data_IF_095113391762
#
_entry.id   IF_095113391762
#
_cell.length_a   1.000
_cell.length_b   1.000
_cell.length_c   1.000
_cell.angle_alpha   90.00
_cell.angle_beta   90.00
_cell.angle_gamma   90.00
#
_symmetry.space_group_name_H-M   'P 1'
#
loop_
_entity.id
_entity.type
_entity.pdbx_description
1 polymer ?
#
# COMPACT_ATOMS: atom_id res chain seq x y z
N UNK A 1 0.87 -18.38 16.47
CA UNK A 1 1.51 -17.04 16.92
C UNK A 1 0.99 -15.94 16.91
N UNK A 2 0.77 -15.00 17.26
CA UNK A 2 0.37 -13.82 17.32
C UNK A 2 1.73 -12.78 17.42
N UNK A 3 1.71 -11.75 17.20
CA UNK A 3 2.46 -10.40 17.22
C UNK A 3 2.00 -9.00 16.63
N UNK A 4 2.41 -8.35 18.44
CA UNK A 4 2.22 -6.95 18.23
C UNK A 4 2.86 -6.24 18.48
N UNK A 5 2.98 -5.22 17.10
CA UNK A 5 3.74 -4.03 16.97
C UNK A 5 3.15 -2.35 16.63
N UNK A 6 3.74 -1.80 18.11
CA UNK A 6 3.52 -0.47 17.27
C UNK A 6 4.41 0.21 17.33
N UNK A 7 4.34 1.84 16.40
CA UNK A 7 5.53 2.04 15.97
C UNK A 7 5.50 2.13 14.53
N UNK A 8 6.40 2.50 14.06
CA UNK A 8 6.68 2.73 12.62
C UNK A 8 7.10 1.29 11.47
N UNK A 9 6.38 0.63 10.93
CA UNK A 9 6.69 -0.44 10.51
C UNK A 9 6.32 -0.43 8.87
N UNK A 10 6.94 -1.28 8.08
CA UNK A 10 6.16 -1.59 6.71
C UNK A 10 4.53 -1.81 6.52
N UNK A 11 4.20 -1.27 6.21
CA UNK A 11 2.73 -1.23 5.93
C UNK A 11 2.21 -2.96 5.55
N UNK A 12 1.57 -4.27 5.53
CA UNK A 12 1.44 -4.94 5.53
C UNK A 12 0.08 -4.64 3.77
N UNK A 13 -0.31 -3.71 3.92
CA UNK A 13 -1.90 -3.40 3.19
C UNK A 13 -1.13 -2.80 1.91
N UNK A 14 0.45 -2.82 1.55
CA UNK A 14 0.77 -2.50 -0.24
C UNK A 14 0.87 -3.83 -0.52
N UNK A 15 1.19 -4.13 -2.10
CA UNK A 15 1.53 -5.23 -2.48
C UNK A 15 2.73 -5.25 -2.51
N UNK A 16 3.01 -6.63 -3.14
CA UNK A 16 4.10 -7.40 -2.45
C UNK A 16 5.46 -7.17 -2.27
N UNK A 17 5.81 -6.10 -3.77
CA UNK A 17 7.05 -6.01 -4.40
C UNK A 17 7.54 -4.80 -3.32
N UNK A 18 6.46 -4.02 -2.83
CA UNK A 18 6.32 -2.78 -1.87
C UNK A 18 6.81 -3.31 -0.28
N UNK A 19 6.68 -4.82 0.06
CA UNK A 19 7.46 -4.89 1.20
C UNK A 19 8.75 -5.73 0.99
N UNK A 20 9.53 -6.00 0.15
CA UNK A 20 10.50 -6.11 -0.39
C UNK A 20 11.63 -4.92 0.47
N UNK A 21 12.89 -4.89 0.79
CA UNK A 21 13.70 -4.04 1.60
C UNK A 21 14.14 -3.90 -0.29
N UNK A 22 14.89 -2.87 -0.45
CA UNK A 22 15.12 -2.27 -1.42
C UNK A 22 17.02 -3.30 -2.31
N UNK A 23 17.45 -3.82 -0.99
CA UNK A 23 18.59 -4.33 -1.25
C UNK A 23 17.99 -6.28 -1.73
N UNK A 24 16.69 -6.25 -1.68
CA UNK A 24 16.11 -7.99 -1.76
C UNK A 24 14.76 -7.52 -3.08
N UNK A 25 15.18 -6.65 -4.00
CA UNK A 25 14.62 -6.49 -5.36
C UNK A 25 15.38 -7.44 -6.35
N UNK A 26 14.25 -7.42 -7.30
CA UNK A 26 15.11 -8.91 -8.07
C UNK A 26 15.65 -7.67 -9.48
N UNK A 27 15.28 -6.54 -9.31
CA UNK A 27 15.69 -5.05 -10.31
C UNK A 27 16.28 -3.96 -9.72
N UNK A 28 17.18 -3.24 -9.83
CA UNK A 28 17.78 -2.42 -9.42
C UNK A 28 16.76 -1.22 -8.83
N UNK A 29 15.01 -1.50 -9.36
CA UNK A 29 14.55 -0.46 -8.98
C UNK A 29 12.90 -1.03 -8.38
N UNK A 30 12.24 -0.69 -7.83
CA UNK A 30 10.69 -1.13 -7.93
C UNK A 30 9.74 -1.05 -9.00
N UNK A 31 8.96 -1.78 -8.84
CA UNK A 31 8.18 -2.19 -10.49
C UNK A 31 7.33 -1.18 -10.79
N UNK A 32 6.59 -0.58 -11.59
CA UNK A 32 5.63 0.44 -11.75
C UNK A 32 4.53 0.86 -10.71
N UNK A 33 3.71 0.03 -10.59
CA UNK A 33 2.69 -0.60 -9.54
C UNK A 33 3.32 0.23 -8.27
N UNK A 34 4.04 -0.43 -7.60
CA UNK A 34 4.47 0.33 -6.39
C UNK A 34 4.94 1.31 -5.93
N UNK A 35 6.06 2.31 -7.58
CA UNK A 35 5.85 3.07 -7.00
C UNK A 35 5.06 4.51 -7.44
N UNK A 36 3.46 3.81 -7.96
CA UNK A 36 2.87 4.77 -8.14
C UNK A 36 1.69 4.40 -7.32
N UNK A 37 1.03 3.44 -7.29
CA UNK A 37 0.05 2.91 -6.16
C UNK A 37 0.79 2.35 -4.66
N UNK A 38 2.14 2.41 -4.31
CA UNK A 38 1.96 1.82 -2.97
C UNK A 38 3.11 3.16 -2.88
N UNK A 39 2.92 4.25 -2.68
CA UNK A 39 4.35 5.51 -2.25
C UNK A 39 4.69 5.48 -0.83
N UNK A 40 3.74 5.31 -0.37
CA UNK A 40 3.69 5.48 1.39
C UNK A 40 3.93 3.75 1.68
N UNK A 41 5.16 3.39 1.69
CA UNK A 41 6.09 1.95 2.34
C UNK A 41 5.80 2.12 3.89
N UNK A 42 5.97 2.82 4.29
CA UNK A 42 5.86 2.68 6.32
C UNK A 42 5.20 3.61 6.80
N UNK A 43 4.24 3.34 7.94
CA UNK A 43 3.51 4.09 8.35
C UNK A 43 3.42 4.03 9.82
N UNK A 44 3.43 4.88 10.79
CA UNK A 44 2.86 4.77 12.45
C UNK A 44 1.79 4.10 12.66
N UNK A 45 2.13 3.25 13.29
CA UNK A 45 0.48 2.50 13.96
C UNK A 45 0.88 1.52 14.72
N UNK A 46 -0.41 0.32 14.72
CA UNK A 46 -0.53 -0.49 15.31
C UNK A 46 -0.60 -2.21 14.11
N UNK A 47 0.11 -2.84 14.41
CA UNK A 47 0.00 -4.14 13.80
C UNK A 47 -0.15 -5.13 14.37
N UNK A 48 -1.06 -6.00 14.08
CA UNK A 48 -1.36 -7.49 14.71
C UNK A 48 -0.89 -8.79 13.18
N UNK A 49 0.14 -9.70 13.23
CA UNK A 49 0.13 -10.41 12.54
C UNK A 49 0.23 -11.89 13.10
N UNK A 50 -0.31 -12.70 12.46
CA UNK A 50 -0.17 -14.07 12.84
C UNK A 50 0.52 -15.29 11.69
N UNK A 51 1.16 -16.14 11.97
CA UNK A 51 1.43 -17.73 11.33
C UNK A 51 0.77 -18.51 11.51
N UNK A 52 0.69 -19.40 10.86
CA UNK A 52 0.05 -21.13 11.18
C UNK A 52 -0.23 -21.69 9.78
N UNK A 53 -0.41 -23.09 10.37
CA UNK A 53 -0.09 -24.38 9.17
C UNK A 53 -1.87 -25.04 9.33
N UNK A 54 -2.34 -25.11 8.51
CA UNK A 54 -3.59 -26.03 8.16
C UNK A 54 -2.67 -26.84 7.73
N UNK A 55 -2.43 -27.90 8.15
CA UNK A 55 -1.73 -29.19 7.12
C UNK A 55 -0.07 -28.49 6.58
N UNK A 56 -0.48 -29.00 5.35
CA UNK A 56 0.37 -28.43 4.52
C UNK A 56 0.62 -26.91 3.80
N UNK A 57 -0.58 -26.26 4.28
CA UNK A 57 -0.99 -25.12 4.33
C UNK A 57 -0.50 -24.18 4.64
N UNK A 58 0.37 -22.72 4.62
CA UNK A 58 0.71 -22.06 5.30
C UNK A 58 -0.44 -21.04 5.21
N UNK A 59 -0.51 -19.93 6.27
CA UNK A 59 -1.24 -18.65 6.51
C UNK A 59 -0.83 -17.68 7.05
N UNK A 60 -0.91 -16.75 6.60
CA UNK A 60 -0.24 -15.42 7.51
C UNK A 60 -1.44 -14.62 7.23
N UNK A 61 -2.01 -14.28 8.46
CA UNK A 61 -3.07 -12.91 8.74
C UNK A 61 -2.38 -11.85 9.05
N UNK A 62 -2.67 -10.80 8.50
CA UNK A 62 -2.01 -9.67 9.00
C UNK A 62 -3.48 -8.41 9.32
N UNK A 63 -3.06 -7.61 10.39
CA UNK A 63 -3.92 -6.39 10.52
C UNK A 63 -3.63 -5.12 10.98
N UNK A 64 -3.56 -4.05 10.31
CA UNK A 64 -3.10 -2.60 10.62
C UNK A 64 -3.83 -1.61 10.29
N UNK A 65 -3.43 -0.71 11.85
CA UNK A 65 -4.30 0.62 11.77
C UNK A 65 -3.53 1.27 12.09
N UNK A 66 -3.31 2.50 10.89
CA UNK A 66 -2.11 3.37 10.78
C UNK A 66 -2.27 4.91 10.86
N UNK A 67 -1.43 5.89 10.88
CA UNK A 67 -1.81 7.43 10.55
C UNK A 67 -2.47 7.51 8.79
N UNK A 68 -1.95 7.04 8.22
CA UNK A 68 -1.99 7.09 6.83
C UNK A 68 -1.25 7.93 5.94
N UNK A 69 -0.57 8.72 6.30
CA UNK A 69 -0.13 9.60 5.63
C UNK A 69 1.05 9.44 5.61
N UNK A 70 2.10 8.61 5.35
CA UNK A 70 3.34 8.33 4.72
C UNK A 70 4.13 8.11 6.35
N UNK A 71 5.71 8.45 6.00
CA UNK A 71 6.42 7.96 7.11
C UNK A 71 6.60 9.54 7.78
N UNK A 72 7.11 9.07 8.83
CA UNK A 72 7.26 10.32 9.68
C UNK A 72 6.00 11.77 9.64
N UNK A 73 4.96 11.26 9.52
CA UNK A 73 3.49 11.62 8.83
C UNK A 73 2.33 12.01 10.52
N UNK A 74 3.45 12.71 11.68
CA UNK A 74 2.89 12.70 12.91
C UNK A 74 3.38 13.60 13.91
N UNK A 75 2.71 14.69 14.51
CA UNK A 75 2.92 15.90 15.58
C UNK A 75 2.97 16.67 14.84
N UNK A 76 3.09 18.24 15.50
CA UNK A 76 3.28 19.63 14.86
C UNK A 76 4.66 19.52 13.75
N UNK A 77 5.25 18.87 13.54
CA UNK A 77 6.42 18.97 12.57
C UNK A 77 6.05 18.06 11.40
N UNK A 78 4.88 17.09 11.09
CA UNK A 78 4.49 17.26 10.01
C UNK A 78 4.69 17.77 8.54
N UNK A 79 4.97 17.22 7.82
CA UNK A 79 5.17 18.16 6.80
C UNK A 79 3.89 17.94 5.79
N UNK A 80 3.00 17.29 6.14
CA UNK A 80 1.18 17.06 5.84
C UNK A 80 0.57 17.37 6.67
N UNK A 81 -0.41 18.32 6.28
CA UNK A 81 -1.67 19.36 7.06
C UNK A 81 -2.45 17.76 6.56
N UNK A 82 -2.32 16.97 7.78
CA UNK A 82 -3.75 15.94 7.49
C UNK A 82 -4.67 16.21 8.13
N UNK A 83 -5.87 16.17 7.76
CA UNK A 83 -7.16 16.82 8.32
C UNK A 83 -7.44 16.12 9.78
N UNK A 84 -7.19 14.64 9.72
CA UNK A 84 -7.07 13.06 10.53
C UNK A 84 -7.79 12.39 10.11
N UNK A 85 -7.54 11.18 10.20
CA UNK A 85 -8.47 9.98 9.98
C UNK A 85 -7.32 9.24 10.13
N UNK A 86 -7.63 7.92 9.94
CA UNK A 86 -6.43 6.41 10.04
C UNK A 86 -7.27 5.86 9.04
N UNK A 87 -5.38 4.95 8.37
CA UNK A 87 -5.98 3.95 7.16
C UNK A 87 -6.24 2.69 8.06
N UNK A 88 -6.94 2.06 7.86
CA UNK A 88 -7.66 0.64 8.26
C UNK A 88 -7.32 -0.09 7.21
N UNK A 89 -7.02 -1.66 7.15
CA UNK A 89 -6.49 -2.85 6.49
C UNK A 89 -5.68 -3.91 6.96
N UNK A 90 -5.89 -5.00 6.11
CA UNK A 90 -4.98 -6.09 6.25
C UNK A 90 -4.71 -6.77 4.74
N UNK A 91 -4.01 -7.84 5.20
CA UNK A 91 -3.67 -9.02 4.31
C UNK A 91 -3.66 -10.34 4.38
N UNK A 92 -3.99 -11.10 3.76
CA UNK A 92 -3.90 -12.62 3.65
C UNK A 92 -2.73 -13.04 2.90
N UNK A 93 -2.12 -14.01 3.22
CA UNK A 93 -0.86 -14.10 2.64
C UNK A 93 -1.19 -16.51 2.78
N UNK A 94 -1.46 -17.03 1.82
CA UNK A 94 -1.71 -18.36 1.38
C UNK A 94 -0.24 -18.99 0.98
N UNK A 95 -0.01 -19.60 1.44
CA UNK A 95 1.14 -20.67 0.47
C UNK A 95 0.75 -21.99 0.14
N UNK A 96 -0.59 -22.52 -0.61
CA UNK A 96 -0.23 -23.81 -0.60
C UNK A 96 0.05 -25.00 -0.80
N UNK A 97 1.63 -24.38 -0.94
CA UNK A 97 2.49 -25.94 -0.90
C UNK A 97 3.69 -25.35 0.99
N UNK A 98 2.97 -25.04 1.58
CA UNK A 98 3.75 -24.74 2.67
C UNK A 98 4.93 -22.86 2.65
N UNK A 99 5.59 -22.91 3.27
CA UNK A 99 6.02 -21.64 3.54
C UNK A 99 7.24 -21.69 2.34
N UNK A 100 7.72 -20.76 2.49
CA UNK A 100 9.20 -20.39 1.45
C UNK A 100 10.07 -20.85 2.50
N UNK A 101 11.56 -21.01 2.10
CA UNK A 101 12.96 -21.07 3.13
C UNK A 101 12.45 -20.17 3.24
N UNK A 102 13.42 -19.91 4.83
CA UNK A 102 13.58 -19.30 5.93
C UNK A 102 14.57 -17.72 5.14
N UNK A 103 13.55 -16.83 5.20
CA UNK A 103 14.15 -15.59 4.71
C UNK A 103 14.22 -14.97 3.27
N UNK A 104 13.63 -16.88 2.36
CA UNK A 104 13.02 -16.04 1.01
C UNK A 104 11.90 -15.60 0.97
N UNK A 105 11.28 -15.50 1.87
CA UNK A 105 9.49 -14.47 1.53
C UNK A 105 9.65 -13.31 1.06
N UNK A 106 10.62 -12.55 1.01
CA UNK A 106 10.83 -10.98 1.67
C UNK A 106 12.12 -11.18 0.51
N UNK A 107 12.20 -12.03 -0.35
CA UNK A 107 13.17 -11.59 -1.63
C UNK A 107 12.96 -11.93 -2.50
N UNK A 108 13.00 -10.75 -3.65
CA UNK A 108 12.41 -10.52 -5.15
C UNK A 108 12.85 -11.66 -6.48
N UNK A 109 14.01 -12.77 -5.61
CA UNK A 109 14.18 -13.88 -6.51
C UNK A 109 14.31 -15.05 -5.55
N UNK A 110 14.70 -15.93 -6.10
CA UNK A 110 15.15 -17.45 -5.26
C UNK A 110 16.03 -17.97 -5.06
N UNK A 111 16.94 -16.88 -4.41
CA UNK A 111 18.85 -17.17 -4.39
C UNK A 111 18.51 -18.41 -3.19
N UNK A 112 17.66 -18.47 -2.34
CA UNK A 112 17.68 -19.68 -1.47
C UNK A 112 17.74 -21.22 -2.01
N UNK A 113 16.83 -20.92 -3.24
CA UNK A 113 16.66 -21.94 -4.12
C UNK A 113 15.65 -23.41 -4.07
N UNK A 114 14.36 -22.85 -3.74
CA UNK A 114 13.27 -23.60 -3.49
C UNK A 114 13.51 -24.89 -4.44
N UNK A 115 13.69 -26.35 -3.41
CA UNK A 115 13.82 -27.70 -3.92
C UNK A 115 12.50 -27.75 -4.78
N UNK A 116 11.39 -27.55 -4.35
CA UNK A 116 10.05 -27.81 -5.00
C UNK A 116 9.29 -26.47 -5.12
N UNK A 117 8.34 -26.39 -6.55
CA UNK A 117 7.62 -25.23 -6.70
C UNK A 117 6.31 -24.62 -5.15
N UNK A 118 7.15 -23.57 -4.71
CA UNK A 118 6.66 -22.91 -3.69
C UNK A 118 5.70 -21.35 -4.49
N UNK A 119 4.67 -21.56 -4.14
CA UNK A 119 3.46 -20.21 -4.32
C UNK A 119 2.98 -19.60 -2.94
N UNK A 120 2.76 -18.32 -3.18
CA UNK A 120 2.30 -17.49 -2.32
C UNK A 120 1.32 -16.95 -2.91
N UNK A 121 -0.27 -16.80 -2.74
CA UNK A 121 -0.80 -15.86 -3.09
C UNK A 121 -1.74 -15.28 -1.74
N UNK A 122 -1.39 -13.87 -2.13
CA UNK A 122 -1.48 -12.56 -1.28
C UNK A 122 -2.83 -11.67 -1.32
N UNK A 123 -3.63 -11.20 -0.68
CA UNK A 123 -4.60 -9.98 -1.15
C UNK A 123 -4.62 -9.52 0.56
N UNK A 124 -4.50 -7.74 -0.21
CA UNK A 124 -5.33 -6.89 1.10
C UNK A 124 -6.04 -5.92 0.23
N UNK A 125 -6.32 -5.62 1.44
CA UNK A 125 -7.60 -4.31 1.52
C UNK A 125 -7.28 -3.07 2.53
N UNK A 126 -6.95 -1.98 2.18
CA UNK A 126 -7.02 -0.91 2.98
C UNK A 126 -8.12 0.23 2.73
N UNK A 127 -8.47 0.86 3.46
CA UNK A 127 -9.44 2.04 3.84
C UNK A 127 -8.50 3.20 4.60
N UNK A 128 -8.47 4.51 3.36
CA UNK A 128 -7.20 5.39 4.00
C UNK A 128 -8.80 6.47 4.13
N UNK A 129 -9.12 6.95 5.33
CA UNK A 129 -9.95 8.42 5.36
C UNK A 129 -9.05 9.74 6.17
N UNK A 130 -9.71 10.49 4.93
CA UNK A 130 -8.84 12.01 4.50
C UNK A 130 -7.51 11.43 4.20
N UNK A 131 -7.42 10.74 3.37
CA UNK A 131 -5.87 10.36 2.73
C UNK A 131 -5.24 11.75 2.27
N UNK A 132 -3.98 12.25 2.80
CA UNK A 132 -3.03 13.10 2.47
C UNK A 132 -2.95 13.49 1.06
N UNK A 133 -2.74 14.38 0.08
CA UNK A 133 -1.92 14.40 -0.97
C UNK A 133 -0.62 14.21 -1.69
N UNK A 134 0.35 14.74 -0.43
CA UNK A 134 1.55 15.14 -0.54
C UNK A 134 2.37 14.11 -0.29
N UNK A 135 2.03 13.22 0.89
CA UNK A 135 2.52 12.06 1.31
C UNK A 135 1.68 10.91 1.04
N UNK A 136 0.97 11.10 1.10
CA UNK A 136 -0.12 9.52 1.41
C UNK A 136 -0.55 9.11 0.01
N UNK A 137 -1.34 8.51 0.22
CA UNK A 137 -1.78 7.63 -1.22
C UNK A 137 -2.86 8.30 -2.22
N UNK A 138 -2.91 9.91 -1.79
CA UNK A 138 -3.91 10.66 -2.36
C UNK A 138 -3.08 11.43 -3.15
N UNK A 139 -1.43 10.93 -3.27
CA UNK A 139 -0.28 11.72 -4.52
C UNK A 139 -0.41 11.24 -5.63
N UNK A 140 -0.64 11.35 -7.03
CA UNK A 140 -0.71 11.48 -8.04
C UNK A 140 0.47 11.67 -8.44
N UNK A 141 1.30 11.19 -9.24
CA UNK A 141 2.81 11.58 -9.67
C UNK A 141 2.09 12.32 -11.43
N UNK A 142 2.82 13.86 -10.90
CA UNK A 142 2.30 14.70 -11.99
C UNK A 142 3.16 14.37 -13.62
N UNK A 143 4.07 13.32 -13.79
CA UNK A 143 4.82 12.65 -14.68
C UNK A 143 4.01 11.78 -15.73
N UNK A 144 2.85 11.04 -15.10
CA UNK A 144 2.19 10.16 -15.61
C UNK A 144 0.86 10.62 -16.19
N UNK A 145 0.28 12.19 -16.03
CA UNK A 145 -0.82 12.61 -16.59
C UNK A 145 -0.06 13.78 -17.52
N UNK A 146 0.84 14.44 -18.16
CA UNK A 146 0.94 15.52 -18.35
C UNK A 146 0.43 16.73 -18.72
N UNK A 147 -0.31 17.03 -17.48
CA UNK A 147 -1.44 18.08 -16.72
C UNK A 147 -1.26 18.60 -15.79
N UNK A 148 -0.45 18.60 -15.07
CA UNK A 148 -0.25 19.15 -13.73
C UNK A 148 -0.53 18.11 -12.41
N UNK A 149 -0.21 18.76 -11.37
CA UNK A 149 -0.94 17.92 -10.08
C UNK A 149 -2.15 17.93 -10.10
N UNK A 150 -2.72 16.56 -9.91
CA UNK A 150 -4.12 16.08 -9.41
C UNK A 150 -3.93 16.27 -8.05
N UNK A 151 -4.66 17.56 -7.50
CA UNK A 151 -5.00 17.49 -5.72
C UNK A 151 -6.74 17.36 -5.36
N UNK A 152 -7.40 16.26 -5.06
CA UNK A 152 -8.44 16.76 -4.54
C UNK A 152 -8.41 17.42 -3.28
N UNK A 153 -8.87 18.57 -3.57
CA UNK A 153 -9.38 19.47 -2.44
C UNK A 153 -11.11 19.29 -2.28
N UNK A 154 -11.41 19.67 -1.25
CA UNK A 154 -12.60 19.63 -1.04
C UNK A 154 -12.84 20.71 0.32
N UNK A 155 -13.46 21.76 -0.09
CA UNK A 155 -13.35 23.15 1.09
C UNK A 155 -14.87 22.89 1.31
N UNK A 156 -14.87 22.18 3.05
CA UNK A 156 -16.20 22.43 4.09
C UNK A 156 -16.49 24.06 3.61
N UNK A 157 -17.58 24.05 4.41
CA UNK A 157 -18.32 25.56 4.27
C UNK A 157 -17.82 26.29 5.41
N UNK A 158 -16.63 26.30 6.16
CA UNK A 158 -15.39 27.36 7.12
C UNK A 158 -14.41 27.35 6.10
N UNK A 159 -14.21 26.71 4.69
CA UNK A 159 -12.68 26.78 4.26
C UNK A 159 -11.46 25.44 4.20
N UNK A 160 -11.82 25.15 5.08
CA UNK A 160 -11.18 23.98 5.64
C UNK A 160 -10.42 22.74 4.17
N UNK A 161 -10.11 22.53 4.10
CA UNK A 161 -9.73 21.37 2.95
C UNK A 161 -9.92 19.88 4.03
N UNK A 162 -10.35 19.84 2.75
CA UNK A 162 -10.90 18.39 2.99
C UNK A 162 -10.02 17.24 2.09
N UNK A 163 -9.87 15.97 2.64
CA UNK A 163 -9.34 14.82 1.55
C UNK A 163 -10.01 13.88 1.49
N UNK A 164 -10.16 13.40 0.11
CA UNK A 164 -10.84 11.92 -0.10
C UNK A 164 -10.25 10.69 0.63
N UNK A 165 -11.19 9.83 0.90
CA UNK A 165 -10.92 8.60 1.28
C UNK A 165 -10.88 7.59 0.21
N UNK A 166 -9.62 6.69 0.76
CA UNK A 166 -8.74 5.82 -0.34
C UNK A 166 -9.03 4.53 0.05
N UNK A 167 -9.50 3.79 -1.15
CA UNK A 167 -9.81 2.15 -1.18
C UNK A 167 -8.65 1.58 -1.76
N UNK A 168 -8.12 0.90 -1.11
CA UNK A 168 -6.51 0.19 -2.07
C UNK A 168 -6.86 -1.54 -1.98
N UNK A 169 -7.17 -2.00 -3.07
CA UNK A 169 -6.90 -3.52 -2.80
C UNK A 169 -5.97 -4.13 -3.94
N UNK A 170 -5.23 -4.89 -2.95
CA UNK A 170 -3.96 -5.80 -3.84
C UNK A 170 -4.24 -7.44 -4.33
N UNK A 171 -3.57 -7.57 -5.38
CA UNK A 171 -4.09 -9.39 -5.34
C UNK A 171 -2.24 -9.45 -5.54
N UNK A 172 -1.45 -10.23 -5.22
CA UNK A 172 -0.25 -10.70 -5.66
C UNK A 172 -0.09 -12.25 -5.45
N UNK A 173 0.63 -12.87 -6.29
CA UNK A 173 1.08 -14.37 -6.87
C UNK A 173 2.51 -14.24 -6.81
N UNK A 174 3.09 -15.04 -6.48
CA UNK A 174 4.55 -15.33 -6.35
C UNK A 174 5.17 -16.73 -6.09
N UNK A 175 5.48 -16.89 -7.47
CA UNK A 175 6.33 -18.44 -7.83
C UNK A 175 7.79 -18.83 -7.65
N UNK A 176 8.15 -19.59 -6.61
CA UNK A 176 9.59 -19.50 -6.62
C UNK A 176 10.15 -20.81 -6.67
N UNK A 177 11.35 -21.20 -7.69
CA UNK A 177 11.69 -23.01 -8.21
C UNK A 177 12.72 -22.82 -8.26
N UNK A 178 13.69 -23.50 -7.58
CA UNK A 178 15.38 -24.09 -8.71
C UNK A 178 15.92 -22.53 -8.37
N UNK A 179 15.70 -21.25 -8.35
CA UNK A 179 16.36 -20.46 -8.68
C UNK A 179 15.48 -19.57 -9.86
N UNK A 180 14.44 -19.37 -9.95
CA UNK A 180 13.70 -19.25 -10.93
C UNK A 180 12.66 -18.42 -9.81
N UNK A 181 12.24 -17.21 -9.93
CA UNK A 181 11.19 -16.69 -9.31
C UNK A 181 10.33 -16.05 -10.23
N UNK A 182 9.25 -15.58 -10.43
CA UNK A 182 8.31 -15.24 -10.66
C UNK A 182 7.05 -14.01 -9.58
N UNK A 183 6.59 -13.07 -9.83
CA UNK A 183 5.51 -11.92 -9.41
C UNK A 183 4.44 -11.42 -10.26
N UNK A 184 3.36 -11.60 -9.66
CA UNK A 184 2.63 -11.07 -10.17
C UNK A 184 1.69 -10.11 -9.37
N UNK A 185 1.28 -8.87 -9.72
CA UNK A 185 0.83 -8.12 -9.18
C UNK A 185 -0.79 -7.59 -9.58
N UNK A 186 -1.09 -7.12 -9.09
CA UNK A 186 -2.80 -6.48 -9.51
C UNK A 186 -2.81 -5.80 -8.10
N UNK A 187 -3.24 -4.24 -8.49
CA UNK A 187 -3.16 -2.96 -7.52
C UNK A 187 -4.56 -2.09 -8.24
N UNK A 188 -5.84 -2.31 -7.52
CA UNK A 188 -7.19 -1.60 -7.75
C UNK A 188 -7.10 -0.57 -6.69
N UNK A 189 -7.32 0.60 -7.14
CA UNK A 189 -7.13 2.10 -6.13
C UNK A 189 -8.85 2.97 -6.58
N UNK A 190 -9.48 3.29 -5.53
CA UNK A 190 -10.62 4.26 -5.57
C UNK A 190 -10.71 5.22 -4.53
N UNK A 191 -10.99 6.60 -5.00
CA UNK A 191 -11.15 7.89 -4.13
C UNK A 191 -12.58 7.61 -3.99
N UNK A 192 -13.30 8.15 -2.78
CA UNK A 192 -14.43 8.26 -2.37
C UNK A 192 -14.67 10.02 -1.49
N UNK A 193 -15.58 10.22 -1.51
CA UNK A 193 -16.27 11.37 -1.01
C UNK A 193 -15.43 12.82 -1.42
N UNK A 194 -15.60 12.38 -2.96
CA UNK A 194 -15.29 13.49 -3.64
C UNK A 194 -16.37 14.18 -3.83
N UNK A 195 -16.45 15.82 -3.12
CA UNK A 195 -17.93 16.79 -3.08
C UNK A 195 -17.07 17.51 -4.06
N UNK A 196 -15.85 18.33 -4.06
CA UNK A 196 -15.13 19.07 -4.75
C UNK A 196 -13.86 18.56 -5.69
N UNK A 197 -13.67 18.38 -6.37
CA UNK A 197 -12.07 18.41 -7.47
C UNK A 197 -11.74 19.34 -8.02
N UNK A 198 -10.45 20.17 -7.10
CA UNK A 198 -10.07 21.02 -7.97
C UNK A 198 -8.86 20.74 -8.90
N UNK A 199 -8.57 20.85 -10.07
CA UNK A 199 -7.06 20.90 -10.53
C UNK A 199 -6.14 22.41 -10.36
N UNK A 200 -4.93 21.77 -9.63
CA UNK A 200 -3.79 22.95 -9.32
C UNK A 200 -4.25 22.85 -7.66
N UNK A 201 -2.85 23.77 -7.53
CA UNK A 201 -3.01 24.50 -6.16
C UNK A 201 -3.47 26.05 -5.65
N UNK A 202 -4.31 26.05 -7.13
CA UNK A 202 -5.22 27.59 -6.78
C UNK A 202 -6.74 27.40 -6.82
N UNK A 203 -6.99 25.88 -6.78
CA UNK A 203 -8.49 25.60 -6.89
C UNK A 203 -9.55 26.04 -8.15
N UNK A 204 -8.73 26.61 -9.19
CA UNK A 204 -9.61 27.47 -10.45
C UNK A 204 -10.08 26.52 -11.04
N UNK A 205 -9.95 25.34 -11.44
CA UNK A 205 -11.07 24.34 -12.41
C UNK A 205 -11.74 23.55 -11.21
N UNK A 206 -13.07 23.61 -11.28
CA UNK A 206 -13.74 22.60 -10.40
C UNK A 206 -14.03 21.29 -11.71
N UNK A 207 -13.70 20.32 -11.34
CA UNK A 207 -14.34 18.98 -12.34
C UNK A 207 -15.34 18.68 -11.36
N UNK A 208 -16.25 18.10 -12.87
CA UNK A 208 -17.40 17.15 -12.67
C UNK A 208 -17.33 15.83 -11.93
N UNK A 209 -17.89 15.73 -10.71
CA UNK A 209 -17.68 14.30 -10.33
C UNK A 209 -17.74 12.88 -11.27
N UNK A 210 -18.70 13.29 -12.35
CA UNK A 210 -19.08 12.16 -13.74
C UNK A 210 -17.88 11.72 -14.43
N UNK A 211 -17.04 12.65 -13.94
CA UNK A 211 -15.64 12.94 -15.51
C UNK A 211 -14.66 11.74 -14.37
N UNK A 212 -14.63 11.39 -13.48
CA UNK A 212 -13.61 10.58 -12.89
C UNK A 212 -14.03 8.89 -12.04
N UNK A 213 -15.14 8.71 -13.06
CA UNK A 213 -15.19 6.55 -12.62
C UNK A 213 -14.20 5.93 -14.02
#
# INVERSE_FOLDING_TARGET
NFHFYFGQKMTPMNNLSMQYMENNLQFSSRNYLSQNFSTTGREFGLFVESNFELGKIGVEPKLAITSGDGMNSFGENSLDADVGGFKYGGRLNIYPFGYFKKGNTYLGHDLLREEKPKILVGASSSLNMGASHKVGEGHYNEDLLNEGTFLFYDTDSIGLARFPNYLKNNLDFCLKYKGFSMLIEYVNTAAYNLQSVALNNNATVLLDTTQIS
#
